data_IF_996390065987
#
_entry.id   IF_996390065987
#
_cell.length_a   1.000
_cell.length_b   1.000
_cell.length_c   1.000
_cell.angle_alpha   90.00
_cell.angle_beta   90.00
_cell.angle_gamma   90.00
#
_symmetry.space_group_name_H-M   'P 1'
#
loop_
_entity.id
_entity.type
_entity.pdbx_description
1 polymer ?
#
# COMPACT_ATOMS: atom_id res chain seq x y z
N UNK A 1 0.27 -23.39 2.97
CA UNK A 1 1.62 -23.23 2.27
C UNK A 1 1.44 -21.66 1.78
N UNK A 2 0.72 -21.58 1.01
CA UNK A 2 -0.20 -20.46 0.42
C UNK A 2 -0.05 -18.86 1.41
N UNK A 3 0.07 -18.90 2.29
CA UNK A 3 0.10 -17.96 3.13
C UNK A 3 1.56 -17.21 3.22
N UNK A 4 2.14 -18.32 3.42
CA UNK A 4 3.91 -17.67 3.94
C UNK A 4 4.41 -17.20 2.35
N UNK A 5 4.14 -17.08 1.58
CA UNK A 5 4.83 -17.12 0.34
C UNK A 5 4.04 -16.01 -0.35
N UNK A 6 2.93 -15.80 0.02
CA UNK A 6 2.35 -14.24 0.08
C UNK A 6 2.76 -13.27 0.95
N UNK A 7 2.60 -13.36 2.20
CA UNK A 7 3.35 -12.88 2.97
C UNK A 7 4.55 -12.58 2.79
N UNK A 8 5.65 -13.48 2.30
CA UNK A 8 6.69 -13.22 1.86
C UNK A 8 7.13 -12.36 0.69
N UNK A 9 6.02 -12.16 -0.40
CA UNK A 9 5.78 -11.05 -1.55
C UNK A 9 5.92 -10.11 -0.80
N UNK A 10 5.02 -10.13 -0.17
CA UNK A 10 4.07 -8.61 0.79
C UNK A 10 5.18 -7.91 1.58
N UNK A 11 5.61 -8.66 2.00
CA UNK A 11 7.22 -8.19 2.82
C UNK A 11 8.33 -7.18 1.81
N UNK A 12 8.78 -8.28 0.79
CA UNK A 12 9.43 -7.63 -0.31
C UNK A 12 8.78 -6.52 -1.17
N UNK A 13 7.62 -6.09 -1.54
CA UNK A 13 6.75 -4.97 -2.27
C UNK A 13 6.48 -3.68 -1.18
N UNK A 14 7.13 -4.42 -0.15
CA UNK A 14 6.04 -3.40 0.89
C UNK A 14 6.90 -1.99 0.95
N UNK A 15 8.77 -1.98 0.58
CA UNK A 15 9.31 -0.99 0.47
C UNK A 15 8.90 -0.16 -1.11
N UNK A 16 8.17 -0.24 -1.44
CA UNK A 16 7.88 0.23 -2.71
C UNK A 16 6.41 1.22 -2.59
N UNK A 17 6.85 2.01 -4.04
CA UNK A 17 5.35 3.45 -4.14
C UNK A 17 3.81 2.07 -4.19
N UNK A 18 2.75 2.93 -3.74
CA UNK A 18 1.70 1.85 -4.62
C UNK A 18 1.48 2.50 -6.22
N UNK A 19 2.47 3.49 -6.65
CA UNK A 19 2.51 3.80 -8.01
C UNK A 19 3.97 3.98 -8.53
N UNK A 20 3.89 4.27 -9.53
CA UNK A 20 5.42 4.34 -10.79
C UNK A 20 5.08 5.18 -11.59
N UNK A 21 6.16 5.76 -12.24
CA UNK A 21 6.41 6.19 -13.21
C UNK A 21 4.97 6.96 -14.35
N UNK A 22 4.76 7.93 -13.23
CA UNK A 22 3.65 8.80 -13.18
C UNK A 22 1.92 8.53 -13.58
N UNK A 23 1.78 7.53 -12.32
CA UNK A 23 0.46 7.12 -11.99
C UNK A 23 0.35 5.75 -12.61
N UNK A 24 1.11 4.94 -12.97
CA UNK A 24 0.96 3.41 -12.91
C UNK A 24 0.87 2.79 -12.06
N UNK A 25 -0.42 2.52 -11.64
CA UNK A 25 -0.26 1.67 -10.50
C UNK A 25 0.23 -0.04 -10.15
N UNK A 26 1.05 0.36 -8.85
CA UNK A 26 1.81 -1.31 -8.41
C UNK A 26 1.08 -2.16 -8.25
N UNK A 27 0.44 -2.97 -9.13
CA UNK A 27 -0.42 -4.62 -9.47
C UNK A 27 0.66 -5.68 -8.56
N UNK A 28 2.12 -5.38 -8.31
CA UNK A 28 2.52 -6.71 -7.77
C UNK A 28 1.85 -7.41 -6.93
N UNK A 29 1.39 -6.84 -5.72
CA UNK A 29 0.59 -7.61 -4.63
C UNK A 29 -0.32 -8.57 -5.69
N UNK A 30 -1.18 -8.09 -6.51
CA UNK A 30 -2.22 -8.84 -7.08
C UNK A 30 -1.36 -9.70 -8.41
N UNK A 31 -0.65 -9.85 -8.75
CA UNK A 31 0.11 -10.27 -9.28
C UNK A 31 0.76 -11.65 -8.73
N UNK A 32 1.31 -11.47 -7.23
CA UNK A 32 1.86 -11.91 -6.37
C UNK A 32 0.54 -13.31 -6.01
N UNK A 33 -0.62 -13.14 -5.64
CA UNK A 33 -1.99 -14.11 -5.29
C UNK A 33 -2.10 -14.67 -6.70
N UNK A 34 -2.24 -13.92 -7.73
CA UNK A 34 -2.75 -14.42 -8.75
C UNK A 34 -1.44 -15.50 -9.41
N UNK A 35 -0.12 -15.69 -9.43
CA UNK A 35 1.14 -16.49 -9.57
C UNK A 35 0.70 -17.45 -8.58
N UNK A 36 0.44 -17.09 -7.49
CA UNK A 36 0.21 -18.60 -6.47
C UNK A 36 -0.88 -19.25 -6.39
N UNK A 37 -2.08 -18.64 -7.44
CA UNK A 37 -3.52 -19.48 -7.51
C UNK A 37 -3.26 -20.21 -8.71
N UNK A 38 -1.89 -19.73 -9.36
CA UNK A 38 -2.00 -20.51 -11.16
C UNK A 38 -1.05 -21.76 -10.70
N UNK A 39 -0.57 -21.75 -9.91
CA UNK A 39 0.73 -23.16 -9.04
C UNK A 39 2.16 -22.12 -9.72
N UNK A 40 2.28 -21.16 -10.46
CA UNK A 40 3.60 -20.31 -10.61
C UNK A 40 4.51 -19.86 -9.05
N UNK A 41 4.39 -20.67 -7.91
CA UNK A 41 4.91 -20.12 -6.80
C UNK A 41 6.13 -20.31 -7.01
N UNK A 42 7.12 -21.22 -7.74
CA UNK A 42 8.16 -21.23 -7.83
C UNK A 42 9.04 -20.29 -8.49
N UNK A 43 8.55 -19.40 -9.33
CA UNK A 43 8.90 -18.11 -10.26
C UNK A 43 8.43 -17.26 -9.34
N UNK A 44 7.77 -16.90 -8.36
CA UNK A 44 7.19 -15.50 -7.35
C UNK A 44 8.70 -14.83 -7.34
N UNK A 45 9.52 -15.25 -6.88
CA UNK A 45 10.74 -14.26 -6.24
C UNK A 45 11.18 -13.47 -7.03
N UNK A 46 12.09 -14.37 -8.22
CA UNK A 46 12.45 -14.13 -9.50
C UNK A 46 11.29 -12.95 -10.29
N UNK A 47 10.21 -13.09 -10.13
CA UNK A 47 8.90 -12.02 -10.87
C UNK A 47 9.47 -10.92 -10.37
N UNK A 48 8.94 -11.02 -8.64
CA UNK A 48 8.97 -9.84 -8.14
C UNK A 48 9.96 -9.53 -8.06
N UNK A 49 11.21 -9.72 -8.04
CA UNK A 49 12.84 -8.79 -8.10
C UNK A 49 12.79 -8.21 -9.10
N UNK A 50 12.57 -9.09 -10.35
CA UNK A 50 12.53 -8.00 -11.61
C UNK A 50 11.29 -7.03 -11.78
N UNK A 51 10.47 -7.52 -11.72
CA UNK A 51 9.35 -6.37 -11.20
C UNK A 51 9.31 -5.00 -10.60
N UNK A 52 10.24 -5.50 -9.22
CA UNK A 52 10.69 -4.18 -8.81
C UNK A 52 11.18 -3.38 -8.96
N UNK A 53 12.30 -3.37 -10.12
CA UNK A 53 13.36 -2.64 -10.71
C UNK A 53 12.43 -1.14 -11.65
N UNK A 54 11.10 -1.78 -11.54
CA UNK A 54 10.55 -0.50 -12.73
C UNK A 54 9.90 0.45 -11.42
N UNK A 55 9.47 -0.55 -10.11
CA UNK A 55 8.93 0.47 -8.82
C UNK A 55 9.76 1.70 -8.46
N UNK A 56 8.48 2.91 -7.82
CA UNK A 56 9.30 3.82 -7.49
C UNK A 56 9.34 3.27 -6.09
N UNK A 57 10.51 3.99 -5.46
CA UNK A 57 10.49 4.04 -3.63
C UNK A 57 9.35 4.34 -2.65
N UNK A 58 8.65 3.92 -1.98
CA UNK A 58 7.85 4.09 -0.92
C UNK A 58 7.56 5.60 -0.80
N UNK A 59 6.62 6.58 -0.98
CA UNK A 59 6.49 8.00 -0.15
C UNK A 59 6.90 7.72 1.29
N UNK A 60 7.80 9.00 1.49
CA UNK A 60 7.77 9.01 2.83
C UNK A 60 7.03 10.42 3.03
N UNK A 61 6.55 10.41 4.62
CA UNK A 61 6.19 11.49 5.65
C UNK A 61 7.17 12.51 5.49
N UNK A 62 7.23 13.99 4.70
CA UNK A 62 7.36 15.10 5.05
C UNK A 62 6.57 15.98 6.05
N UNK A 63 5.84 16.08 5.87
CA UNK A 63 4.48 16.52 7.10
C UNK A 63 3.45 15.77 7.67
N UNK A 64 3.90 15.83 8.95
CA UNK A 64 2.75 14.94 10.10
C UNK A 64 1.96 16.22 9.90
N UNK A 65 0.95 15.46 9.60
CA UNK A 65 -0.19 16.51 10.39
C UNK A 65 -1.34 15.38 11.09
N UNK A 66 -2.34 15.91 11.39
CA UNK A 66 -3.50 15.53 13.23
C UNK A 66 -4.27 14.92 11.93
N UNK A 67 -5.04 13.75 12.83
CA UNK A 67 -6.25 13.06 12.17
C UNK A 67 -7.54 14.40 11.98
N UNK A 68 -7.31 15.23 12.84
CA UNK A 68 -8.37 16.47 12.82
C UNK A 68 -8.49 17.60 11.74
N UNK A 69 -6.82 17.81 10.80
CA UNK A 69 -6.86 18.42 9.35
C UNK A 69 -7.59 17.41 8.53
N UNK A 70 -7.69 16.24 8.26
CA UNK A 70 -7.70 15.41 7.39
C UNK A 70 -8.20 16.18 6.24
N UNK A 71 -9.56 16.62 5.86
CA UNK A 71 -10.21 16.78 4.79
C UNK A 71 -8.89 18.20 3.96
N UNK A 72 -8.30 19.02 4.35
CA UNK A 72 -7.40 19.83 4.14
C UNK A 72 -6.59 19.49 3.19
N UNK A 73 -6.07 17.42 3.52
CA UNK A 73 -5.47 17.19 2.52
C UNK A 73 -5.64 16.12 1.25
N UNK A 74 -7.15 16.04 1.33
CA UNK A 74 -7.55 15.44 0.90
C UNK A 74 -7.66 15.33 -0.77
N UNK A 75 -7.05 14.70 -1.69
CA UNK A 75 -6.95 14.59 -3.22
C UNK A 75 -5.82 15.14 -3.19
N UNK A 76 -4.59 15.37 -2.27
CA UNK A 76 -3.23 16.31 -2.97
C UNK A 76 -2.35 15.05 -2.79
N UNK A 77 -2.11 14.72 -3.96
CA UNK A 77 -1.08 13.17 -4.32
C UNK A 77 0.59 13.54 -3.73
N UNK A 78 0.86 14.93 -3.30
CA UNK A 78 2.08 15.10 -2.78
C UNK A 78 1.93 14.88 -1.04
N UNK A 79 0.76 14.69 -0.64
CA UNK A 79 0.40 14.24 0.70
C UNK A 79 0.79 12.34 0.60
N UNK A 80 0.96 11.56 0.12
CA UNK A 80 0.56 10.57 -0.39
C UNK A 80 1.92 9.72 0.82
N UNK A 81 2.83 10.22 0.77
CA UNK A 81 3.54 9.76 2.13
C UNK A 81 2.88 9.89 3.46
N UNK A 82 2.44 11.09 3.95
CA UNK A 82 1.76 11.87 4.77
C UNK A 82 0.76 10.74 5.27
N UNK A 83 0.00 10.78 4.68
CA UNK A 83 -1.45 9.59 4.76
C UNK A 83 -1.04 8.40 5.18
N UNK A 84 -0.10 7.42 4.05
CA UNK A 84 0.87 6.40 4.66
C UNK A 84 1.35 5.73 6.18
N UNK A 85 1.97 7.44 6.54
CA UNK A 85 2.70 7.10 8.14
C UNK A 85 1.56 7.49 8.83
N UNK A 86 0.48 8.65 8.99
CA UNK A 86 -0.42 8.25 9.80
C UNK A 86 -1.65 7.30 10.10
N UNK A 87 -2.02 6.49 8.78
CA UNK A 87 -2.26 4.93 9.11
C UNK A 87 -1.34 4.29 9.58
N UNK A 88 -0.34 4.29 9.56
CA UNK A 88 0.52 2.82 9.72
C UNK A 88 1.32 3.33 11.59
N UNK A 89 0.69 4.24 11.78
CA UNK A 89 0.50 4.81 13.46
C UNK A 89 -0.25 4.38 13.97
N UNK A 90 -1.45 4.68 13.42
CA UNK A 90 -3.12 4.40 14.11
C UNK A 90 -3.25 2.66 14.30
N UNK A 91 -2.77 1.86 12.49
CA UNK A 91 -3.11 0.86 12.91
C UNK A 91 -2.16 0.04 13.83
N UNK A 92 -0.91 0.46 14.38
CA UNK A 92 -0.21 0.01 15.56
C UNK A 92 -0.64 0.40 16.84
N UNK A 93 -1.45 1.21 16.71
CA UNK A 93 -2.26 2.26 17.97
C UNK A 93 -3.76 1.65 18.77
N UNK A 94 -4.25 0.94 17.60
CA UNK A 94 -5.72 0.51 17.68
C UNK A 94 -6.11 -0.92 16.44
N UNK A 95 -6.92 -1.28 17.01
CA UNK A 95 -7.45 -2.58 15.84
C UNK A 95 -8.17 -1.94 14.91
N UNK A 96 -7.30 -2.64 13.57
CA UNK A 96 -7.44 -2.18 12.37
C UNK A 96 -9.04 -2.20 11.73
N UNK A 97 -10.25 -2.43 12.20
CA UNK A 97 -11.59 -2.68 12.05
C UNK A 97 -11.58 -1.68 13.07
N UNK A 98 -11.81 -0.95 13.81
CA UNK A 98 -12.20 0.34 14.63
C UNK A 98 -11.64 1.70 13.86
N UNK A 99 -10.45 1.43 13.45
CA UNK A 99 -9.77 2.29 12.55
C UNK A 99 -10.31 2.85 10.69
N UNK A 100 -10.56 1.30 10.43
CA UNK A 100 -11.64 1.20 8.92
C UNK A 100 -13.23 1.82 9.45
N UNK A 101 -13.72 1.25 10.41
CA UNK A 101 -14.74 1.65 10.30
C UNK A 101 -15.12 3.11 10.96
N UNK A 102 -13.88 4.11 11.26
CA UNK A 102 -13.80 5.41 11.43
C UNK A 102 -13.63 5.88 10.22
N UNK A 103 -12.65 6.33 9.39
CA UNK A 103 -12.11 6.23 8.20
C UNK A 103 -13.24 6.02 6.92
N UNK A 104 -13.42 4.94 6.86
CA UNK A 104 -14.46 4.72 5.79
C UNK A 104 -15.13 5.10 4.94
N UNK A 105 -16.04 6.11 5.96
CA UNK A 105 -17.42 6.89 5.83
C UNK A 105 -16.72 8.20 5.79
N UNK A 106 -15.65 8.70 5.81
CA UNK A 106 -15.17 10.02 5.49
C UNK A 106 -14.37 9.95 4.33
N UNK A 107 -13.48 8.81 3.57
CA UNK A 107 -12.98 8.82 2.50
C UNK A 107 -13.65 8.72 1.63
N UNK A 108 -14.98 7.54 1.48
CA UNK A 108 -16.21 7.25 0.42
C UNK A 108 -16.39 8.30 -0.79
N UNK A 109 -16.50 9.78 0.23
CA UNK A 109 -17.54 10.40 -0.64
C UNK A 109 -16.07 10.98 -2.24
N UNK A 110 -15.01 10.57 -1.95
CA UNK A 110 -14.23 10.88 -2.71
C UNK A 110 -13.43 9.35 -3.63
N UNK A 111 -14.57 8.23 -3.62
CA UNK A 111 -14.13 7.91 -4.81
C UNK A 111 -15.34 7.49 -5.19
N UNK A 112 -14.83 7.13 -6.53
CA UNK A 112 -15.85 7.23 -7.67
C UNK A 112 -16.88 6.79 -7.70
#
# INVERSE_FOLDING_TARGET
MDSESLDAAYERLSSTGPEFGGWLSNHGPMAADALIRIGHEDDLVSWIDEYKTRLDERPRERWRFEETDWQEYLGDPSRLGDWLALFDRQVRSEPWKDLLARWWPRLIPGAP
#
